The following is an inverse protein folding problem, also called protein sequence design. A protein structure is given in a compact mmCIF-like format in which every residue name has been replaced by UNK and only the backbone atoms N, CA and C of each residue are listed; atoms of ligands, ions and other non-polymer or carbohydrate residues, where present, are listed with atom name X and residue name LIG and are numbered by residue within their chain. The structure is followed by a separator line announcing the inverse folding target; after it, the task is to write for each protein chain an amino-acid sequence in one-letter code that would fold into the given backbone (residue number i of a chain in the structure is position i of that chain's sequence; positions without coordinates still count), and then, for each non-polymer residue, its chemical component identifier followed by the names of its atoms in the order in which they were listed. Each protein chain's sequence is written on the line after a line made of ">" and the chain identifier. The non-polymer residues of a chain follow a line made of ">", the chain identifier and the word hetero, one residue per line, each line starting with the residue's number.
data_IF_544867143749
#
_entry.id   IF_544867143749
#
_cell.length_a   1.000
_cell.length_b   1.000
_cell.length_c   1.000
_cell.angle_alpha   90.00
_cell.angle_beta   90.00
_cell.angle_gamma   90.00
#
_symmetry.space_group_name_H-M   'P 1'
#
loop_
_entity.id
_entity.type
_entity.pdbx_description
1 polymer ?
#
# COMPACT_ATOMS: atom_id res chain seq x y z
N UNK A 1 -20.34 41.61 -62.11
CA UNK A 1 -19.98 40.19 -62.86
C UNK A 1 -18.93 40.27 -62.80
N UNK A 2 -17.87 39.56 -62.34
CA UNK A 2 -16.58 39.64 -61.81
C UNK A 2 -16.39 37.49 -61.37
N UNK A 3 -16.17 37.34 -62.08
CA UNK A 3 -15.73 36.28 -61.71
C UNK A 3 -13.56 35.78 -61.97
N UNK A 4 -13.47 35.45 -60.76
CA UNK A 4 -11.48 35.11 -60.75
C UNK A 4 -11.11 34.60 -59.80
N UNK A 5 -10.32 33.29 -60.24
CA UNK A 5 -9.22 32.35 -59.62
C UNK A 5 -9.34 31.89 -58.71
N UNK A 6 -9.53 30.32 -58.24
CA UNK A 6 -8.81 29.58 -57.56
C UNK A 6 -7.53 29.95 -57.75
N UNK A 7 -6.91 29.60 -56.82
CA UNK A 7 -5.57 29.36 -56.41
C UNK A 7 -5.44 28.56 -55.51
N UNK A 8 -4.93 26.89 -55.34
CA UNK A 8 -4.40 26.06 -54.41
C UNK A 8 -2.88 25.95 -54.64
N UNK A 9 -2.16 25.99 -53.39
CA UNK A 9 -1.03 25.84 -53.19
C UNK A 9 -0.97 25.21 -51.76
N UNK A 10 -0.35 23.79 -51.58
CA UNK A 10 0.61 23.30 -50.61
C UNK A 10 0.97 23.82 -49.47
N UNK A 11 0.67 23.41 -47.96
CA UNK A 11 0.79 22.12 -48.34
C UNK A 11 2.16 21.32 -47.43
N UNK A 12 2.41 21.94 -46.25
CA UNK A 12 3.65 21.24 -45.22
C UNK A 12 2.43 21.55 -43.50
N UNK A 13 2.51 20.04 -43.29
CA UNK A 13 1.41 19.60 -42.14
C UNK A 13 2.86 19.24 -41.45
N UNK A 14 3.73 19.73 -40.80
CA UNK A 14 4.85 19.14 -39.71
C UNK A 14 4.23 18.27 -38.68
N UNK A 15 4.05 17.05 -39.16
CA UNK A 15 3.39 16.14 -37.93
C UNK A 15 4.36 15.89 -37.20
N UNK A 16 4.78 16.62 -35.81
CA UNK A 16 6.12 16.29 -34.79
C UNK A 16 5.29 15.16 -34.78
N UNK A 17 5.08 13.76 -34.61
CA UNK A 17 5.65 13.08 -33.88
C UNK A 17 6.38 13.06 -32.75
N UNK A 18 6.34 13.43 -31.82
CA UNK A 18 6.19 13.23 -30.43
C UNK A 18 5.97 11.70 -29.89
N UNK A 19 7.47 10.96 -29.73
CA UNK A 19 7.06 9.65 -29.31
C UNK A 19 6.87 9.92 -28.12
N UNK A 20 5.44 9.77 -27.74
CA UNK A 20 5.21 9.68 -26.32
C UNK A 20 5.47 8.24 -26.01
N UNK A 21 6.72 7.95 -25.28
CA UNK A 21 7.37 7.05 -24.29
C UNK A 21 6.36 6.72 -23.28
N UNK A 22 5.72 5.82 -23.29
CA UNK A 22 4.92 5.50 -22.45
C UNK A 22 5.85 4.49 -21.63
N UNK A 23 6.50 5.51 -20.86
CA UNK A 23 6.98 4.64 -19.85
C UNK A 23 5.92 4.35 -18.87
N UNK A 24 5.38 3.00 -18.82
CA UNK A 24 4.30 2.54 -18.22
C UNK A 24 5.50 2.30 -16.95
N UNK A 25 5.12 3.46 -16.16
CA UNK A 25 5.76 3.51 -14.88
C UNK A 25 4.13 3.19 -14.34
N UNK A 26 3.83 1.85 -13.93
CA UNK A 26 3.05 1.05 -13.06
C UNK A 26 3.24 1.95 -11.54
N UNK A 27 2.33 2.55 -11.08
CA UNK A 27 1.90 3.53 -10.53
C UNK A 27 1.64 2.60 -9.15
N UNK A 28 2.49 3.04 -8.15
CA UNK A 28 2.31 1.76 -6.97
C UNK A 28 1.18 1.94 -6.37
N UNK A 29 0.88 0.83 -6.46
CA UNK A 29 -0.64 0.43 -5.62
C UNK A 29 -0.79 1.03 -4.31
N UNK A 30 -1.43 1.57 -3.66
CA UNK A 30 -1.67 2.17 -2.23
C UNK A 30 -1.92 0.91 -1.82
N UNK A 31 -1.57 0.58 -0.29
CA UNK A 31 -2.22 -0.45 0.88
C UNK A 31 -3.43 -0.63 0.99
N UNK A 32 -3.84 -1.44 0.36
CA UNK A 32 -5.32 -2.24 0.37
C UNK A 32 -5.60 -2.61 1.44
N UNK A 33 -6.98 -2.38 1.97
CA UNK A 33 -7.34 -2.68 3.42
C UNK A 33 -8.07 -4.01 3.39
N UNK A 34 -7.39 -4.56 4.40
CA UNK A 34 -7.61 -6.31 4.11
C UNK A 34 -6.74 -6.78 5.41
N UNK A 35 -6.93 -8.57 5.53
CA UNK A 35 -6.65 -9.30 6.36
C UNK A 35 -5.63 -10.10 5.16
N UNK A 36 -3.87 -10.66 5.50
CA UNK A 36 -3.39 -11.25 4.35
C UNK A 36 -2.79 -12.96 5.26
N UNK A 37 -2.66 -13.25 4.83
CA UNK A 37 -2.08 -14.66 5.64
C UNK A 37 -0.21 -14.54 4.55
N UNK A 38 0.52 -15.32 5.95
CA UNK A 38 2.02 -15.38 5.36
C UNK A 38 2.06 -16.68 5.86
N UNK A 39 1.38 -17.61 6.24
CA UNK A 39 1.59 -18.88 6.22
C UNK A 39 1.82 -19.26 8.12
N UNK A 40 1.32 -20.65 7.79
CA UNK A 40 1.10 -20.97 8.94
C UNK A 40 0.02 -20.36 10.01
N UNK A 41 0.45 -19.63 11.40
CA UNK A 41 -0.41 -18.69 12.27
C UNK A 41 -0.11 -17.30 12.18
N UNK A 42 0.57 -17.11 11.05
CA UNK A 42 1.39 -15.73 10.86
C UNK A 42 -0.03 -14.97 10.02
N UNK A 43 -0.43 -13.62 10.21
CA UNK A 43 -1.35 -13.28 9.68
C UNK A 43 -1.32 -11.40 9.72
N UNK A 44 -1.42 -10.55 9.01
CA UNK A 44 -1.62 -9.17 8.78
C UNK A 44 -2.97 -8.54 8.53
N UNK A 45 -3.53 -7.02 9.24
CA UNK A 45 -4.48 -6.45 8.88
C UNK A 45 -4.06 -5.24 8.51
N UNK A 46 -4.45 -4.45 7.31
CA UNK A 46 -4.46 -3.10 6.79
C UNK A 46 -6.13 -2.59 7.43
N UNK A 47 -6.20 -1.98 7.52
CA UNK A 47 -7.50 -0.85 8.04
C UNK A 47 -6.67 0.63 7.87
N UNK A 48 -7.92 1.55 7.39
CA UNK A 48 -7.38 2.81 7.29
C UNK A 48 -8.82 3.57 7.82
N UNK A 49 -8.40 5.29 8.10
CA UNK A 49 -9.58 5.95 7.75
C UNK A 49 -8.56 6.70 6.56
N UNK A 50 -9.55 8.04 6.41
CA UNK A 50 -9.17 9.45 5.67
C UNK A 50 -7.46 9.55 5.73
N UNK A 51 -7.61 9.62 6.99
CA UNK A 51 -5.91 10.24 7.73
C UNK A 51 -4.88 9.74 7.98
N UNK A 52 -5.61 7.56 7.90
CA UNK A 52 -4.60 7.22 8.54
C UNK A 52 -4.60 5.61 8.35
N UNK A 53 -3.85 4.80 8.54
CA UNK A 53 -3.58 3.69 7.94
C UNK A 53 -2.82 3.02 9.46
N UNK A 54 -3.16 2.11 9.80
CA UNK A 54 -3.06 0.78 10.44
C UNK A 54 -2.39 -0.60 10.30
N UNK A 55 -1.53 -1.33 10.76
CA UNK A 55 -1.24 -2.23 10.84
C UNK A 55 -1.86 -3.25 11.93
N UNK A 56 -1.86 -4.25 11.65
CA UNK A 56 -2.05 -5.27 12.99
C UNK A 56 -1.58 -6.95 12.35
N UNK A 57 -0.14 -7.21 13.18
CA UNK A 57 0.40 -8.52 12.64
C UNK A 57 -0.02 -8.96 14.05
N UNK A 58 -0.28 -10.25 13.58
CA UNK A 58 -0.95 -11.22 14.92
C UNK A 58 -0.57 -13.28 14.26
N UNK A 59 -0.57 -13.51 15.39
CA UNK A 59 -0.34 -15.16 15.34
C UNK A 59 -0.55 -16.24 16.16
N UNK A 60 -0.09 -16.54 16.78
CA UNK A 60 0.10 -17.22 18.31
C UNK A 60 0.86 -17.25 19.03
N UNK A 61 1.91 -16.74 18.69
CA UNK A 61 3.12 -15.58 19.35
C UNK A 61 2.78 -14.36 20.19
N UNK A 62 1.46 -13.74 19.53
CA UNK A 62 1.03 -12.22 20.36
C UNK A 62 0.57 -11.17 19.07
N UNK A 63 0.01 -10.31 19.55
CA UNK A 63 -0.72 -9.03 18.35
C UNK A 63 0.25 -8.37 18.71
N UNK A 64 0.70 -7.05 17.22
CA UNK A 64 1.22 -6.22 17.47
C UNK A 64 0.32 -5.14 16.94
N UNK A 65 0.04 -3.97 16.92
CA UNK A 65 -0.82 -2.82 16.09
C UNK A 65 0.42 -1.57 16.16
N UNK A 66 0.17 -1.07 14.89
CA UNK A 66 1.02 -0.39 14.57
C UNK A 66 0.39 1.00 13.82
N UNK A 67 0.62 2.00 13.57
CA UNK A 67 0.31 3.09 12.92
C UNK A 67 1.45 3.05 11.59
N UNK A 68 0.78 3.32 10.47
CA UNK A 68 1.60 3.06 9.07
C UNK A 68 2.08 4.31 8.14
N UNK A 69 2.92 4.87 8.03
CA UNK A 69 3.04 5.80 7.04
C UNK A 69 4.24 5.62 6.19
N UNK A 70 3.93 6.43 4.66
CA UNK A 70 4.68 6.26 3.54
C UNK A 70 6.18 6.83 3.78
N UNK A 71 6.90 5.86 3.03
CA UNK A 71 8.13 6.27 3.25
C UNK A 71 8.79 7.36 2.00
N UNK A 72 9.33 8.25 2.87
CA UNK A 72 9.55 9.46 2.42
C UNK A 72 10.98 9.27 1.03
N UNK A 73 11.23 8.09 1.10
CA UNK A 73 12.94 7.92 0.88
C UNK A 73 12.84 6.79 -0.39
N UNK A 74 11.56 6.60 -0.33
CA UNK A 74 11.84 5.18 -1.14
C UNK A 74 9.87 5.33 -1.61
N UNK A 75 9.68 5.39 -2.87
CA UNK A 75 8.16 4.93 -3.24
C UNK A 75 7.62 3.83 -3.10
N UNK A 76 6.77 3.58 -2.78
CA UNK A 76 5.80 2.24 -2.79
C UNK A 76 6.25 1.65 -1.27
N UNK A 77 7.25 2.01 -0.77
CA UNK A 77 6.96 1.57 1.03
C UNK A 77 6.65 2.36 1.71
N UNK A 78 6.33 1.35 2.85
CA UNK A 78 5.48 2.20 4.07
C UNK A 78 5.84 2.09 5.30
N UNK A 79 6.46 2.66 6.15
CA UNK A 79 7.00 2.57 7.68
C UNK A 79 6.09 1.95 8.70
N UNK A 80 6.19 1.25 9.35
CA UNK A 80 5.59 0.87 10.50
C UNK A 80 6.08 1.32 11.68
N UNK A 81 5.94 2.26 12.57
CA UNK A 81 5.66 2.90 13.71
C UNK A 81 6.28 1.73 14.91
N UNK A 82 7.48 1.71 15.21
CA UNK A 82 8.20 0.54 16.37
C UNK A 82 8.32 -0.20 15.47
N UNK A 83 9.03 -0.55 14.53
CA UNK A 83 9.95 -1.61 13.73
C UNK A 83 10.99 -1.18 12.82
N UNK A 84 11.88 -0.79 12.86
CA UNK A 84 12.88 0.06 12.10
C UNK A 84 13.61 -1.15 11.50
N UNK A 85 13.43 -0.60 9.86
CA UNK A 85 14.20 -1.01 8.95
C UNK A 85 13.13 -2.31 8.28
N UNK A 86 11.99 -2.18 8.97
CA UNK A 86 10.67 -3.21 8.13
C UNK A 86 10.06 -2.68 7.37
N UNK A 87 9.51 -2.51 6.21
CA UNK A 87 8.32 -1.81 5.72
C UNK A 87 7.14 -2.86 4.98
N UNK A 88 6.04 -2.17 4.81
CA UNK A 88 5.12 -2.93 3.90
C UNK A 88 5.58 -2.54 2.29
N UNK A 89 4.70 -2.57 1.41
CA UNK A 89 4.95 -2.45 0.05
C UNK A 89 3.98 -3.83 -0.62
N UNK A 90 2.70 -2.74 -1.43
CA UNK A 90 1.71 -3.21 -1.95
C UNK A 90 1.97 -4.05 -3.44
N UNK A 91 2.48 -5.14 -3.61
CA UNK A 91 2.81 -5.70 -5.00
C UNK A 91 1.71 -5.44 -5.96
N UNK A 92 0.49 -6.34 -5.29
CA UNK A 92 -0.85 -6.12 -6.80
C UNK A 92 -1.93 -6.24 -5.94
N UNK A 93 -3.50 -6.30 -6.09
CA UNK A 93 -4.41 -6.08 -4.98
C UNK A 93 -4.50 -7.00 -3.74
N UNK A 94 -3.94 -8.07 -4.18
CA UNK A 94 -4.11 -9.17 -2.82
C UNK A 94 -2.59 -9.58 -2.42
N UNK A 95 -1.61 -9.33 -2.68
CA UNK A 95 -0.29 -9.49 -1.82
C UNK A 95 0.49 -8.05 -1.23
N UNK A 96 0.38 -8.42 -0.14
CA UNK A 96 0.92 -7.17 0.67
C UNK A 96 2.94 -8.14 0.94
N UNK A 97 3.79 -6.93 0.93
CA UNK A 97 5.31 -7.68 0.98
C UNK A 97 5.58 -7.43 2.66
N UNK A 98 5.92 -7.43 3.43
CA UNK A 98 6.41 -7.13 5.24
C UNK A 98 7.88 -8.12 4.90
N UNK A 99 8.84 -6.78 5.12
CA UNK A 99 10.04 -7.21 5.40
C UNK A 99 11.14 -6.11 5.16
N UNK A 100 12.20 -6.28 5.82
CA UNK A 100 13.49 -5.73 5.24
C UNK A 100 13.45 -5.57 4.10
N UNK A 101 13.88 -4.41 3.21
CA UNK A 101 13.73 -4.16 1.56
C UNK A 101 14.67 -5.50 0.86
N UNK A 102 16.04 -6.30 1.45
CA UNK A 102 16.71 -7.00 0.82
C UNK A 102 15.33 -8.83 0.91
N UNK A 103 14.71 -8.27 1.93
CA UNK A 103 14.11 -9.92 2.49
C UNK A 103 12.86 -9.55 2.47
N UNK A 104 11.83 -9.03 2.10
CA UNK A 104 10.23 -9.02 1.75
C UNK A 104 9.53 -10.83 1.59
N UNK A 105 9.14 -10.70 2.80
CA UNK A 105 8.22 -11.86 2.62
C UNK A 105 6.55 -11.22 2.25
N UNK A 106 6.01 -12.40 1.23
CA UNK A 106 4.76 -12.27 0.60
C UNK A 106 3.47 -12.59 1.81
N UNK A 107 2.69 -12.09 1.89
CA UNK A 107 1.58 -12.19 2.47
C UNK A 107 0.05 -11.65 1.39
N UNK A 108 -0.46 -12.85 1.50
CA UNK A 108 -1.82 -12.93 0.33
C UNK A 108 -3.18 -12.75 1.10
N UNK A 109 -4.16 -11.94 0.43
CA UNK A 109 -5.31 -11.46 1.15
C UNK A 109 -5.85 -12.88 1.35
N UNK A 110 -6.59 -13.15 2.67
CA UNK A 110 -7.49 -14.10 3.25
C UNK A 110 -9.03 -13.47 3.22
N UNK A 111 -9.64 -13.49 2.23
CA UNK A 111 -10.64 -13.06 2.16
C UNK A 111 -11.90 -13.69 3.05
N UNK A 112 -11.64 -15.04 3.43
CA UNK A 112 -12.73 -15.61 3.93
C UNK A 112 -12.01 -15.43 5.78
N UNK A 113 -11.21 -14.52 6.33
CA UNK A 113 -11.26 -13.86 7.60
C UNK A 113 -11.92 -13.06 7.84
N UNK A 114 -12.56 -12.43 8.85
CA UNK A 114 -13.21 -11.51 9.65
C UNK A 114 -12.50 -10.19 9.24
N UNK A 115 -12.67 -8.97 8.77
CA UNK A 115 -11.93 -7.85 8.94
C UNK A 115 -12.56 -6.81 10.38
N UNK A 116 -12.92 -7.80 11.34
CA UNK A 116 -13.29 -6.94 12.48
C UNK A 116 -11.96 -5.86 12.80
N UNK A 117 -12.25 -4.61 13.12
CA UNK A 117 -11.58 -4.06 14.00
C UNK A 117 -12.08 -4.08 15.64
N UNK A 118 -11.05 -4.56 16.02
CA UNK A 118 -10.48 -4.80 17.15
C UNK A 118 -9.85 -3.76 18.22
N UNK A 119 -10.42 -3.71 19.72
CA UNK A 119 -10.19 -2.19 20.33
C UNK A 119 -9.00 -1.42 19.89
N UNK A 120 -7.90 -2.56 19.82
CA UNK A 120 -6.39 -1.54 19.95
C UNK A 120 -6.36 -1.33 18.35
N UNK A 121 -7.04 -1.82 17.52
CA UNK A 121 -6.85 -1.52 16.04
C UNK A 121 -7.78 -0.21 15.96
N UNK A 122 -8.85 -0.17 16.70
CA UNK A 122 -9.08 1.34 16.55
C UNK A 122 -8.78 2.48 17.16
N UNK A 123 -7.94 1.71 18.61
CA UNK A 123 -7.46 2.80 19.14
C UNK A 123 -6.56 3.22 18.40
N UNK A 124 -5.62 2.86 17.51
CA UNK A 124 -4.84 3.05 16.45
C UNK A 124 -5.62 3.85 15.09
N UNK A 125 -6.35 3.78 14.88
CA UNK A 125 -7.38 4.13 13.84
C UNK A 125 -7.74 5.50 14.14
N UNK A 126 -8.00 5.91 15.52
CA UNK A 126 -8.36 7.40 16.40
C UNK A 126 -7.28 8.19 17.21
N UNK A 127 -6.19 7.32 16.87
CA UNK A 127 -4.93 8.26 17.41
C UNK A 127 -4.46 9.11 16.45
N UNK A 128 -3.98 11.00 17.08
CA UNK A 128 -3.16 11.48 16.51
C UNK A 128 -1.77 11.56 16.61
N UNK A 129 -1.47 10.86 17.14
CA UNK A 129 0.11 10.22 17.46
C UNK A 129 0.31 9.30 17.18
N UNK A 130 1.73 8.63 16.86
CA UNK A 130 2.87 7.57 16.34
C UNK A 130 1.66 6.63 16.95
N UNK A 131 1.28 5.20 16.36
CA UNK A 131 0.62 4.23 17.57
C UNK A 131 1.21 3.16 17.49
N UNK A 132 1.79 2.47 18.34
CA UNK A 132 2.50 1.11 18.33
C UNK A 132 2.09 0.53 19.79
N UNK A 133 1.69 -1.02 19.66
CA UNK A 133 0.70 -1.62 20.68
C UNK A 133 1.63 -3.34 20.58
N UNK A 134 1.82 -4.25 21.51
CA UNK A 134 2.33 -5.24 21.17
C UNK A 134 1.97 -6.17 22.57
N UNK A 135 1.53 -7.05 22.28
CA UNK A 135 0.68 -8.28 22.98
C UNK A 135 1.43 -9.35 23.04
N UNK A 136 2.03 -9.91 24.02
CA UNK A 136 2.86 -11.71 23.94
C UNK A 136 1.28 -12.48 23.98
N UNK A 137 1.20 -13.74 23.13
CA UNK A 137 0.63 -14.56 23.23
C UNK A 137 1.12 -16.16 23.86
N UNK A 138 0.70 -16.42 24.37
CA UNK A 138 1.02 -17.89 25.42
C UNK A 138 0.24 -18.08 26.36
N UNK A 139 0.54 -19.51 27.34
CA UNK A 139 -0.04 -19.87 28.39
C UNK A 139 0.35 -18.89 29.49
N UNK A 140 0.90 -17.54 29.69
CA UNK A 140 1.43 -17.26 30.76
C UNK A 140 0.41 -15.64 30.50
N UNK A 141 -0.61 -14.97 29.55
CA UNK A 141 -1.15 -14.10 29.65
C UNK A 141 -2.20 -13.97 30.25
N UNK A 142 -2.18 -13.75 31.63
CA UNK A 142 -3.51 -13.84 32.20
C UNK A 142 -3.37 -12.09 33.00
#
# INVERSE_FOLDING_TARGET
>A
MKFWHCCTKLGFIVLFLSSIRAENALAALPLQVGVYHGGGSRYIQIAQTEKRICFKGFSSNGVTVASVTADTNRKDFYKINGFDGTFLSQQDTDTVLLGPVNQLIKYVADYGFARDLDDDLQECLSSQKPFFKQKSGGRGSR
#
